data_IF_581526747291
#
_entry.id   IF_581526747291
#
_cell.length_a   1.000
_cell.length_b   1.000
_cell.length_c   1.000
_cell.angle_alpha   90.00
_cell.angle_beta   90.00
_cell.angle_gamma   90.00
#
_symmetry.space_group_name_H-M   'P 1'
#
loop_
_entity.id
_entity.type
_entity.pdbx_description
1 polymer ?
#
# COMPACT_ATOMS: atom_id res chain seq x y z
N UNK A 1 -12.63 4.59 -31.45
CA UNK A 1 -11.99 4.09 -30.02
C UNK A 1 -13.52 4.11 -29.21
N UNK A 2 -14.30 3.02 -29.06
CA UNK A 2 -15.74 2.92 -28.29
C UNK A 2 -15.16 3.12 -26.70
N UNK A 3 -15.49 4.67 -26.28
CA UNK A 3 -16.01 5.03 -25.14
C UNK A 3 -16.79 4.47 -24.40
N UNK A 4 -16.31 3.36 -23.84
CA UNK A 4 -17.13 2.47 -22.52
C UNK A 4 -17.34 3.13 -21.52
N UNK A 5 -18.49 3.67 -21.23
CA UNK A 5 -18.91 4.56 -20.58
C UNK A 5 -19.59 3.72 -19.20
N UNK A 6 -18.83 3.95 -18.07
CA UNK A 6 -19.60 3.33 -16.89
C UNK A 6 -20.99 3.69 -16.84
N UNK A 7 -22.14 2.76 -16.69
CA UNK A 7 -23.19 3.75 -16.59
C UNK A 7 -23.37 4.57 -15.15
N UNK A 8 -23.80 5.54 -14.52
CA UNK A 8 -23.22 6.07 -13.53
C UNK A 8 -25.11 6.18 -13.18
N UNK A 9 -25.64 6.48 -11.92
CA UNK A 9 -26.79 6.76 -11.34
C UNK A 9 -26.92 8.58 -10.99
N UNK A 10 -28.31 9.01 -11.12
CA UNK A 10 -28.52 10.21 -11.14
C UNK A 10 -28.00 10.75 -10.44
N UNK A 11 -28.18 9.95 -9.11
CA UNK A 11 -27.29 10.71 -7.49
C UNK A 11 -25.51 10.80 -7.81
N UNK A 12 -24.98 9.57 -8.45
CA UNK A 12 -23.45 9.76 -8.71
C UNK A 12 -23.52 10.94 -9.16
N UNK A 13 -24.14 11.06 -10.57
CA UNK A 13 -23.78 12.07 -11.80
C UNK A 13 -23.72 13.42 -11.33
N UNK A 14 -24.77 14.14 -10.10
CA UNK A 14 -24.83 15.14 -9.55
C UNK A 14 -24.08 15.32 -8.53
N UNK A 15 -23.19 13.98 -7.84
CA UNK A 15 -22.33 14.02 -6.93
C UNK A 15 -21.15 14.83 -7.48
N UNK A 16 -20.74 13.88 -8.87
CA UNK A 16 -19.49 14.28 -9.38
C UNK A 16 -19.71 15.90 -10.26
N UNK A 17 -20.81 16.12 -10.64
CA UNK A 17 -21.08 17.61 -10.64
C UNK A 17 -20.98 18.82 -10.12
N UNK A 18 -21.24 18.51 -8.86
CA UNK A 18 -20.83 19.66 -7.39
C UNK A 18 -19.23 19.06 -6.40
N UNK A 19 -18.94 18.39 -7.19
CA UNK A 19 -17.46 17.99 -6.65
C UNK A 19 -16.44 18.74 -7.76
N UNK A 20 -16.19 19.47 -7.51
CA UNK A 20 -14.96 20.68 -8.25
C UNK A 20 -13.79 19.76 -8.72
N UNK A 21 -13.35 19.21 -7.17
CA UNK A 21 -12.20 18.60 -7.41
C UNK A 21 -11.90 17.21 -6.51
N UNK A 22 -11.36 16.14 -6.90
CA UNK A 22 -11.65 15.03 -6.49
C UNK A 22 -9.61 14.94 -5.62
N UNK A 23 -9.62 14.67 -4.77
CA UNK A 23 -7.78 15.08 -4.27
C UNK A 23 -7.78 13.23 -3.90
N UNK A 24 -6.53 13.21 -4.06
CA UNK A 24 -5.54 12.15 -3.74
C UNK A 24 -4.36 12.29 -3.05
N UNK A 25 -4.09 11.32 -2.26
CA UNK A 25 -2.85 11.24 -1.60
C UNK A 25 -2.07 9.98 -1.73
N UNK A 26 -1.17 9.62 -1.84
CA UNK A 26 0.04 8.34 -2.62
C UNK A 26 1.13 7.94 -1.80
N UNK A 27 1.49 6.38 -1.38
CA UNK A 27 2.82 6.37 -1.00
C UNK A 27 4.01 6.74 -1.91
N UNK A 28 4.78 8.14 -1.47
CA UNK A 28 5.91 8.97 -2.46
C UNK A 28 6.80 7.86 -2.63
N UNK A 29 6.78 6.53 -1.92
CA UNK A 29 8.27 5.78 -1.80
C UNK A 29 8.04 4.57 -1.79
N UNK A 30 7.49 3.95 -2.85
CA UNK A 30 6.82 2.47 -2.57
C UNK A 30 7.12 2.33 -4.28
N UNK A 31 7.99 1.57 -4.54
CA UNK A 31 8.78 1.37 -5.62
C UNK A 31 8.35 0.02 -5.96
N UNK A 32 7.99 -0.84 -6.64
CA UNK A 32 7.37 -0.12 -7.95
C UNK A 32 6.22 -0.13 -7.93
N UNK A 33 5.66 -0.29 -7.14
CA UNK A 33 3.75 0.08 -6.60
C UNK A 33 3.61 1.56 -7.00
N UNK A 34 3.92 2.08 -6.40
CA UNK A 34 4.11 3.72 -6.58
C UNK A 34 5.00 4.74 -6.14
N UNK A 35 4.88 5.64 -6.47
CA UNK A 35 6.25 6.46 -6.18
C UNK A 35 5.80 8.39 -6.77
N UNK A 36 6.08 9.23 -5.80
CA UNK A 36 6.30 10.81 -6.50
C UNK A 36 7.27 10.80 -7.07
N UNK A 37 7.49 11.10 -8.56
CA UNK A 37 9.10 11.42 -9.39
C UNK A 37 9.37 13.19 -8.63
N UNK A 38 10.56 13.62 -8.89
CA UNK A 38 10.91 14.36 -8.99
C UNK A 38 9.92 15.74 -9.22
N UNK A 39 9.22 15.74 -9.83
CA UNK A 39 8.39 16.44 -10.32
C UNK A 39 6.95 16.34 -9.63
N UNK A 40 6.56 15.41 -8.26
CA UNK A 40 5.60 15.35 -8.01
C UNK A 40 4.33 14.40 -8.50
N UNK A 41 4.80 13.80 -10.20
CA UNK A 41 3.87 12.78 -10.88
C UNK A 41 3.79 11.47 -10.51
N UNK A 42 2.81 10.94 -10.07
CA UNK A 42 2.34 9.99 -9.44
C UNK A 42 2.86 8.54 -10.48
N UNK A 43 3.76 8.01 -10.34
CA UNK A 43 4.31 6.69 -11.22
C UNK A 43 4.20 5.43 -10.62
N UNK A 44 3.99 4.48 -11.39
CA UNK A 44 4.36 2.87 -11.34
C UNK A 44 3.18 2.26 -11.26
N UNK A 45 2.76 1.16 -10.73
CA UNK A 45 1.68 0.17 -10.40
C UNK A 45 0.52 1.14 -10.52
N UNK A 46 0.43 1.33 -9.23
CA UNK A 46 -0.62 1.86 -8.55
C UNK A 46 -1.29 3.45 -9.92
N UNK A 47 -0.21 3.66 -9.86
CA UNK A 47 -0.70 5.16 -10.69
C UNK A 47 -0.88 4.85 -12.20
N UNK A 48 -0.87 3.49 -13.00
CA UNK A 48 -1.63 3.34 -13.88
C UNK A 48 -3.19 2.62 -13.87
N UNK A 49 -3.06 1.69 -12.96
CA UNK A 49 -4.45 1.23 -12.51
C UNK A 49 -5.42 2.58 -12.12
N UNK A 50 -4.94 3.24 -11.38
CA UNK A 50 -5.89 5.03 -11.19
C UNK A 50 -5.62 5.56 -12.19
N UNK A 51 -5.00 5.68 -13.46
CA UNK A 51 -5.49 6.21 -15.02
C UNK A 51 -6.26 5.66 -15.11
N UNK A 52 -6.02 4.68 -15.41
CA UNK A 52 -7.49 3.60 -15.99
C UNK A 52 -8.73 3.43 -15.42
N UNK A 53 -8.77 3.80 -13.97
CA UNK A 53 -10.35 4.02 -13.61
C UNK A 53 -10.88 5.71 -13.73
N UNK A 54 -9.82 6.53 -13.54
CA UNK A 54 -10.33 7.77 -13.57
C UNK A 54 -10.13 8.32 -14.83
N UNK A 55 -9.98 7.51 -15.99
CA UNK A 55 -10.22 7.55 -17.38
C UNK A 55 -11.65 7.05 -17.78
N UNK A 56 -11.94 5.63 -17.43
CA UNK A 56 -12.88 5.29 -17.03
C UNK A 56 -14.13 5.86 -16.77
N UNK A 57 -13.86 6.54 -15.74
CA UNK A 57 -15.24 7.18 -15.41
C UNK A 57 -15.41 8.93 -15.47
N UNK A 58 -14.17 9.32 -16.35
CA UNK A 58 -13.96 10.40 -16.86
C UNK A 58 -13.79 11.18 -15.50
N UNK A 59 -13.02 11.17 -14.38
CA UNK A 59 -12.74 12.46 -13.27
C UNK A 59 -11.60 12.44 -13.43
N UNK A 60 -11.10 13.65 -12.83
CA UNK A 60 -9.84 14.30 -12.99
C UNK A 60 -9.53 13.89 -10.96
N UNK A 61 -7.99 12.93 -11.12
CA UNK A 61 -7.79 13.30 -9.37
C UNK A 61 -6.44 14.38 -9.55
N UNK A 62 -6.68 15.40 -8.41
CA UNK A 62 -5.34 15.95 -7.97
C UNK A 62 -4.75 15.24 -7.19
N UNK A 63 -3.09 14.90 -7.08
CA UNK A 63 -2.50 14.76 -5.83
C UNK A 63 -2.14 15.71 -5.09
N UNK A 64 -2.19 15.55 -4.28
CA UNK A 64 -1.88 15.91 -2.39
C UNK A 64 -0.43 15.38 -2.37
N UNK A 65 0.81 16.19 -2.87
CA UNK A 65 2.11 16.00 -2.33
C UNK A 65 2.54 15.92 -0.63
N UNK A 66 2.96 14.86 -0.67
CA UNK A 66 3.84 14.23 0.51
C UNK A 66 4.79 14.18 0.29
N UNK A 67 5.53 13.66 1.45
CA UNK A 67 7.44 13.76 1.81
C UNK A 67 7.31 12.01 2.43
N UNK A 68 6.10 10.89 2.98
CA UNK A 68 6.55 10.08 3.13
C UNK A 68 4.74 9.30 3.40
N UNK A 69 4.73 8.22 3.97
CA UNK A 69 4.01 7.25 4.26
C UNK A 69 2.83 7.88 5.30
N UNK A 70 3.29 7.77 5.99
CA UNK A 70 3.32 8.70 7.25
C UNK A 70 2.29 9.77 7.53
N UNK A 71 2.91 10.87 6.51
CA UNK A 71 2.29 12.04 6.15
C UNK A 71 0.87 12.39 5.16
N UNK A 72 0.63 10.97 4.47
CA UNK A 72 -0.38 10.43 3.59
C UNK A 72 -1.26 10.15 4.50
N UNK A 73 -1.36 9.29 5.53
CA UNK A 73 -2.11 8.87 6.41
C UNK A 73 -2.50 9.78 6.86
N UNK A 74 -1.75 10.74 7.57
CA UNK A 74 -2.14 11.71 8.69
C UNK A 74 -3.23 12.97 7.83
N UNK A 75 -2.74 12.97 6.45
CA UNK A 75 -3.41 13.92 5.85
C UNK A 75 -5.10 13.38 5.45
N UNK A 76 -4.82 12.20 5.28
CA UNK A 76 -6.05 11.58 5.12
C UNK A 76 -7.48 11.55 6.18
N UNK A 77 -6.54 11.53 7.40
CA UNK A 77 -7.61 11.56 8.59
C UNK A 77 -7.79 12.94 8.76
N UNK A 78 -6.95 13.99 8.12
CA UNK A 78 -8.09 15.71 8.48
C UNK A 78 -7.91 15.75 7.20
N UNK A 79 -8.51 14.66 6.31
CA UNK A 79 -9.23 15.23 5.03
C UNK A 79 -8.79 15.85 4.38
N UNK A 80 -7.76 16.32 4.32
CA UNK A 80 -6.67 17.32 2.82
C UNK A 80 -6.66 16.47 1.89
N UNK A 81 -7.21 15.19 1.76
CA UNK A 81 -7.44 13.78 0.89
C UNK A 81 -8.38 13.42 0.49
N UNK A 82 -9.55 12.93 -0.13
CA UNK A 82 -10.50 12.59 -0.53
C UNK A 82 -10.78 11.19 -0.61
N UNK A 83 -9.67 10.47 -1.72
CA UNK A 83 -9.20 8.92 -1.30
C UNK A 83 -7.38 9.07 -1.29
N UNK A 84 -7.32 8.05 -0.97
CA UNK A 84 -5.51 6.96 -0.85
C UNK A 84 -5.63 6.16 -1.82
N UNK A 85 -4.45 5.74 -2.83
CA UNK A 85 -4.04 5.12 -3.93
C UNK A 85 -4.86 4.07 -3.92
N UNK A 86 -3.64 3.39 -3.03
CA UNK A 86 -3.37 1.91 -2.76
C UNK A 86 -3.04 0.99 -1.66
N UNK A 87 -3.77 1.01 -0.90
CA UNK A 87 -3.54 0.65 0.55
C UNK A 87 -4.13 -0.96 0.94
N UNK A 88 -3.93 -1.49 2.15
CA UNK A 88 -4.45 -2.57 2.34
C UNK A 88 -5.55 -1.64 3.60
N UNK A 89 -6.48 -2.59 3.29
CA UNK A 89 -7.64 -1.95 4.48
C UNK A 89 -7.68 -2.71 5.98
N UNK A 90 -6.98 -2.16 6.70
CA UNK A 90 -6.78 -2.37 8.79
C UNK A 90 -7.99 -2.35 9.48
N UNK A 91 -8.15 -2.81 10.49
CA UNK A 91 -9.33 -1.94 11.43
C UNK A 91 -8.76 -0.64 11.98
N UNK A 92 -7.77 -0.55 12.13
CA UNK A 92 -7.58 0.96 12.41
C UNK A 92 -7.46 2.05 11.61
N UNK A 93 -7.81 1.80 9.71
CA UNK A 93 -7.79 2.30 8.84
C UNK A 93 -9.13 2.75 8.63
N UNK A 94 -10.19 1.50 9.27
CA UNK A 94 -11.41 1.74 8.99
C UNK A 94 -12.26 2.97 10.50
N UNK A 95 -11.33 3.40 11.19
CA UNK A 95 -11.46 4.35 11.86
C UNK A 95 -12.26 5.77 10.90
N UNK A 96 -11.25 6.00 9.93
CA UNK A 96 -11.55 7.05 9.14
C UNK A 96 -11.83 7.09 7.32
N UNK A 97 -11.31 5.74 7.22
CA UNK A 97 -11.64 5.25 5.71
C UNK A 97 -12.73 4.34 5.35
N UNK A 98 -13.17 4.26 4.58
CA UNK A 98 -14.03 3.35 3.45
C UNK A 98 -13.25 2.67 2.33
N UNK A 99 -13.18 1.75 2.28
CA UNK A 99 -12.64 0.60 1.02
C UNK A 99 -12.94 0.41 -0.28
N UNK A 100 -12.68 0.52 -1.36
CA UNK A 100 -13.19 -0.07 -2.88
C UNK A 100 -13.29 -1.60 -2.30
N UNK A 101 -13.47 -2.29 -3.65
CA UNK A 101 -12.75 -3.82 -3.95
C UNK A 101 -11.85 -4.00 -4.24
N UNK A 102 -10.72 -4.75 -3.76
CA UNK A 102 -9.47 -4.83 -4.40
C UNK A 102 -8.71 -4.68 -5.70
N UNK A 103 -8.02 -3.57 -5.61
CA UNK A 103 -7.84 -3.38 -7.62
C UNK A 103 -6.29 -4.26 -7.50
N UNK A 104 -5.82 -4.97 -6.20
CA UNK A 104 -4.54 -5.92 -6.61
C UNK A 104 -4.22 -6.56 -5.66
N UNK A 105 -3.73 -7.26 -5.97
CA UNK A 105 -3.54 -9.04 -4.75
C UNK A 105 -2.02 -9.24 -5.14
N UNK A 106 -1.38 -9.34 -3.74
CA UNK A 106 -0.10 -9.76 -4.14
C UNK A 106 0.48 -10.33 -2.23
N UNK A 107 0.80 -11.58 -2.32
CA UNK A 107 1.20 -12.35 -1.35
C UNK A 107 2.58 -11.35 -0.55
N UNK A 108 2.55 -11.54 0.70
CA UNK A 108 3.73 -11.46 1.47
C UNK A 108 5.13 -12.28 1.58
N UNK A 109 6.05 -12.02 1.91
CA UNK A 109 7.03 -12.98 1.88
C UNK A 109 8.34 -12.64 3.14
N UNK A 110 8.41 -13.24 4.08
CA UNK A 110 9.63 -13.42 5.16
C UNK A 110 10.71 -13.37 4.53
N UNK A 111 11.74 -12.02 4.49
CA UNK A 111 12.95 -11.87 3.84
C UNK A 111 14.17 -12.13 4.83
N UNK A 112 15.03 -12.72 4.84
CA UNK A 112 16.58 -12.89 5.48
C UNK A 112 17.32 -13.39 5.06
N UNK A 113 18.80 -12.80 5.33
CA UNK A 113 19.78 -13.30 4.67
C UNK A 113 20.23 -14.79 4.13
N UNK A 114 21.20 -15.05 2.82
CA UNK A 114 21.19 -15.92 2.55
C UNK A 114 21.77 -17.29 3.34
N UNK A 115 22.39 -16.96 4.59
CA UNK A 115 23.02 -18.12 4.98
C UNK A 115 22.21 -18.66 6.31
N UNK A 116 20.73 -17.68 6.58
CA UNK A 116 19.48 -18.36 7.21
C UNK A 116 18.80 -18.85 6.91
N UNK A 117 18.50 -20.28 7.85
CA UNK A 117 17.44 -21.57 7.27
C UNK A 117 15.96 -20.66 6.88
N UNK A 118 15.33 -21.71 6.13
CA UNK A 118 14.25 -21.71 5.84
C UNK A 118 13.36 -21.74 6.90
N UNK A 119 12.24 -20.69 7.25
CA UNK A 119 11.61 -20.56 8.11
C UNK A 119 10.10 -21.39 8.07
N UNK A 120 9.41 -22.70 8.61
CA UNK A 120 8.75 -23.53 8.68
C UNK A 120 7.52 -22.96 9.24
N UNK A 121 7.65 -22.20 10.52
CA UNK A 121 6.80 -21.98 11.11
C UNK A 121 6.99 -20.54 12.29
N UNK A 122 6.35 -19.60 11.75
CA UNK A 122 7.10 -18.26 12.46
C UNK A 122 6.39 -17.85 13.47
N UNK A 123 5.32 -18.52 14.57
CA UNK A 123 4.95 -18.62 15.72
C UNK A 123 5.99 -19.18 16.48
N UNK A 124 6.93 -19.86 15.90
CA UNK A 124 7.62 -20.89 16.99
C UNK A 124 9.33 -19.90 17.26
N UNK A 125 9.78 -19.08 16.17
CA UNK A 125 11.34 -18.53 16.44
C UNK A 125 11.07 -17.48 17.21
N UNK A 126 12.07 -17.18 17.52
CA UNK A 126 12.46 -16.00 18.24
C UNK A 126 13.46 -15.47 17.02
N UNK A 127 12.89 -13.71 16.95
CA UNK A 127 13.97 -13.05 15.87
C UNK A 127 14.06 -11.82 15.89
N UNK A 128 14.13 -10.89 15.13
CA UNK A 128 14.04 -9.58 15.48
C UNK A 128 13.22 -9.68 13.68
N UNK A 129 12.68 -8.55 13.72
CA UNK A 129 11.98 -8.05 12.31
C UNK A 129 11.62 -6.61 12.30
N UNK A 130 12.31 -6.56 10.66
CA UNK A 130 12.22 -4.76 10.70
C UNK A 130 10.80 -4.65 9.54
N UNK A 131 9.85 -3.66 10.21
CA UNK A 131 8.83 -3.41 9.39
C UNK A 131 8.78 -2.48 9.77
N UNK A 132 8.18 -1.40 8.45
CA UNK A 132 8.17 -0.03 8.07
C UNK A 132 6.76 0.76 8.91
N UNK A 133 7.01 1.26 9.44
CA UNK A 133 5.52 1.74 10.35
C UNK A 133 4.15 2.58 9.69
N UNK A 134 3.30 2.57 10.08
CA UNK A 134 2.02 2.65 9.85
C UNK A 134 1.55 1.54 8.42
N UNK A 135 2.25 0.45 8.21
CA UNK A 135 1.84 -0.29 7.27
C UNK A 135 1.01 -1.78 8.24
N UNK A 136 0.16 -2.22 6.94
CA UNK A 136 -0.67 -3.59 7.62
C UNK A 136 0.28 -4.29 8.20
N UNK A 137 1.34 -4.89 7.80
CA UNK A 137 1.81 -5.85 8.31
C UNK A 137 2.60 -5.77 9.53
N UNK A 138 3.02 -4.25 10.03
CA UNK A 138 3.36 -3.96 11.31
C UNK A 138 2.03 -4.04 12.63
N UNK A 139 0.70 -3.64 12.16
CA UNK A 139 -0.50 -3.50 12.81
C UNK A 139 -0.37 -5.39 12.87
N UNK A 140 -0.27 -5.78 12.34
CA UNK A 140 -0.83 -7.50 12.45
C UNK A 140 0.24 -7.90 12.68
N UNK A 141 1.88 -8.01 12.57
CA UNK A 141 2.62 -8.95 13.53
C UNK A 141 3.12 -8.45 14.40
N UNK A 142 2.68 -7.35 14.80
CA UNK A 142 2.76 -6.87 16.71
C UNK A 142 1.59 -7.53 17.31
N UNK A 143 0.41 -8.02 16.88
CA UNK A 143 -0.49 -8.83 17.30
C UNK A 143 -0.55 -10.54 17.16
N UNK A 144 -0.12 -11.12 16.00
CA UNK A 144 -0.27 -12.21 15.87
C UNK A 144 1.03 -13.10 16.19
N UNK A 145 2.75 -12.34 16.17
CA UNK A 145 3.90 -12.44 16.42
C UNK A 145 4.57 -12.33 17.64
N UNK A 146 3.84 -12.46 18.66
CA UNK A 146 4.43 -12.06 20.24
C UNK A 146 5.26 -12.38 20.50
N UNK A 147 6.24 -13.25 19.61
CA UNK A 147 7.68 -13.67 20.10
C UNK A 147 8.74 -13.29 19.19
N UNK A 148 8.03 -12.39 18.49
CA UNK A 148 9.05 -11.81 17.21
C UNK A 148 9.03 -10.18 17.77
N UNK A 149 10.47 -10.04 18.24
CA UNK A 149 11.03 -8.33 17.96
C UNK A 149 11.08 -7.42 16.99
N UNK A 150 9.61 -6.54 16.81
CA UNK A 150 9.34 -5.72 16.38
C UNK A 150 10.53 -4.32 16.38
N UNK A 151 11.56 -4.09 14.93
CA UNK A 151 12.06 -2.78 14.63
C UNK A 151 11.24 -2.08 13.77
N UNK A 152 10.62 -0.98 14.43
CA UNK A 152 9.71 0.18 13.61
C UNK A 152 11.30 0.88 12.43
N UNK A 153 10.70 1.03 11.59
CA UNK A 153 11.39 1.89 10.41
C UNK A 153 11.13 2.62 9.48
N UNK A 154 11.23 3.67 9.26
CA UNK A 154 10.46 4.59 8.49
C UNK A 154 10.43 4.64 6.94
N UNK A 155 11.54 3.53 6.54
CA UNK A 155 11.29 2.82 4.92
C UNK A 155 11.62 1.37 4.91
N UNK A 156 11.34 1.34 3.65
CA UNK A 156 11.47 -0.61 3.07
C UNK A 156 12.72 -0.08 2.83
N UNK A 157 13.51 0.59 2.05
CA UNK A 157 15.19 0.27 1.98
C UNK A 157 15.90 0.40 3.37
N UNK A 158 15.12 1.27 4.41
CA UNK A 158 16.04 0.65 5.74
C UNK A 158 15.53 -0.39 6.55
N UNK A 159 14.07 -1.38 6.04
CA UNK A 159 14.25 -2.64 6.29
C UNK A 159 15.11 -3.39 5.99
N UNK A 160 15.07 -3.25 4.45
CA UNK A 160 16.08 -4.15 3.96
C UNK A 160 17.34 -4.37 4.37
N UNK A 161 18.02 -3.27 4.39
CA UNK A 161 19.44 -2.29 5.05
C UNK A 161 19.89 -3.11 6.57
N UNK A 162 18.90 -2.92 7.40
CA UNK A 162 18.84 -3.62 8.26
C UNK A 162 19.04 -5.46 8.62
N UNK A 163 18.43 -5.99 7.40
CA UNK A 163 18.94 -7.21 7.48
C UNK A 163 20.42 -7.58 6.86
N UNK A 164 20.87 -6.72 5.83
CA UNK A 164 21.49 -7.38 5.02
C UNK A 164 22.89 -7.11 5.60
N UNK A 165 22.70 -5.79 6.96
CA UNK A 165 23.75 -5.48 7.97
C UNK A 165 23.73 -6.13 9.17
N UNK A 166 22.89 -7.21 9.51
CA UNK A 166 22.75 -8.03 10.43
C UNK A 166 22.23 -7.55 11.76
N UNK A 167 21.65 -6.11 11.94
CA UNK A 167 20.96 -5.25 12.98
C UNK A 167 19.69 -5.96 13.04
N UNK A 168 18.53 -6.47 11.94
CA UNK A 168 17.60 -7.01 12.13
C UNK A 168 17.98 -8.68 11.58
N UNK A 169 17.43 -9.78 12.02
CA UNK A 169 17.10 -11.24 11.53
C UNK A 169 16.08 -10.75 10.04
N UNK A 170 15.42 -10.43 10.04
CA UNK A 170 14.09 -10.73 9.01
C UNK A 170 12.97 -9.40 8.99
N UNK A 171 12.96 -9.19 7.55
CA UNK A 171 12.01 -8.30 7.41
C UNK A 171 10.65 -8.73 6.26
N UNK A 172 9.42 -8.20 6.71
CA UNK A 172 8.22 -8.57 6.30
C UNK A 172 7.65 -7.75 4.65
N UNK A 173 7.50 -8.14 3.66
CA UNK A 173 7.27 -7.05 2.24
C UNK A 173 6.50 -7.90 1.39
N UNK A 174 5.55 -7.61 0.53
CA UNK A 174 4.89 -8.06 -0.57
C UNK A 174 6.25 -8.77 -1.57
N UNK A 175 6.06 -9.32 -1.93
CA UNK A 175 6.59 -10.58 -2.81
C UNK A 175 7.35 -9.88 -4.53
N UNK A 176 6.62 -9.11 -4.83
CA UNK A 176 6.79 -7.90 -5.91
C UNK A 176 7.99 -6.93 -5.43
N UNK A 177 7.35 -6.10 -3.99
CA UNK A 177 8.67 -5.47 -3.64
C UNK A 177 9.78 -6.01 -3.00
N UNK A 178 9.75 -7.16 -2.49
CA UNK A 178 10.94 -7.99 -2.35
C UNK A 178 11.70 -8.41 -3.37
N UNK A 179 11.31 -8.78 -4.67
CA UNK A 179 11.83 -9.34 -5.97
C UNK A 179 12.06 -7.73 -6.77
N UNK A 180 11.97 -6.78 -6.32
CA UNK A 180 11.95 -5.43 -6.88
C UNK A 180 13.73 -5.58 -6.00
N UNK A 181 13.48 -5.25 -4.31
CA UNK A 181 14.39 -4.56 -3.53
C UNK A 181 15.84 -5.75 -4.08
N UNK A 182 15.50 -6.58 -4.11
CA UNK A 182 17.07 -7.44 -4.58
C UNK A 182 17.47 -7.63 -5.46
N UNK A 183 16.54 -7.56 -6.74
CA UNK A 183 17.24 -7.09 -8.11
C UNK A 183 17.58 -5.99 -8.41
N UNK A 184 16.99 -4.64 -8.13
CA UNK A 184 16.78 -3.97 -8.36
C UNK A 184 18.20 -2.69 -7.61
N UNK A 185 17.34 -3.05 -6.07
CA UNK A 185 18.70 -2.12 -5.30
C UNK A 185 19.61 -2.95 -4.83
N UNK A 186 19.85 -3.72 -5.34
CA UNK A 186 21.25 -4.73 -4.79
C UNK A 186 21.23 -5.78 -3.72
N UNK A 187 20.32 -5.75 -2.90
CA UNK A 187 20.11 -6.71 -1.98
C UNK A 187 20.89 -8.18 -2.24
N UNK A 188 21.39 -8.45 -3.12
CA UNK A 188 21.86 -10.12 -3.23
C UNK A 188 22.16 -11.02 -2.42
N UNK A 189 22.58 -10.24 -1.01
CA UNK A 189 22.54 -11.35 -0.09
C UNK A 189 21.44 -11.83 0.55
N UNK A 190 20.14 -11.40 0.57
CA UNK A 190 19.25 -11.93 0.80
C UNK A 190 18.00 -13.05 -0.14
N UNK A 191 17.25 -13.62 0.61
CA UNK A 191 16.32 -14.57 0.09
C UNK A 191 14.73 -14.52 0.52
N UNK A 192 13.89 -15.17 -0.05
CA UNK A 192 12.56 -15.58 0.65
C UNK A 192 13.07 -16.70 1.83
N UNK A 193 12.41 -17.00 2.59
CA UNK A 193 12.88 -17.55 4.02
C UNK A 193 11.57 -18.17 4.33
N UNK A 194 10.25 -17.71 3.87
CA UNK A 194 8.69 -18.34 4.10
C UNK A 194 8.09 -17.04 3.70
N UNK A 195 6.69 -17.91 3.13
CA UNK A 195 5.40 -16.73 2.59
C UNK A 195 4.20 -17.24 3.49
N UNK A 196 3.60 -16.94 4.74
CA UNK A 196 2.58 -17.01 5.52
C UNK A 196 1.51 -16.73 4.72
N UNK A 197 0.73 -18.28 4.99
CA UNK A 197 -0.65 -17.61 4.85
C UNK A 197 -1.48 -17.07 5.40
N UNK A 198 -2.19 -16.63 4.63
CA UNK A 198 -3.04 -15.21 5.15
C UNK A 198 -2.71 -14.28 5.18
N UNK A 199 -1.14 -14.02 4.61
CA UNK A 199 -1.06 -12.70 4.77
C UNK A 199 -0.70 -12.03 3.19
N UNK A 200 -1.65 -11.88 2.35
CA UNK A 200 -1.97 -11.53 1.12
C UNK A 200 -2.03 -10.30 1.64
N UNK A 201 -1.75 -9.26 0.62
CA UNK A 201 -1.72 -7.73 -0.03
C UNK A 201 -3.00 -7.60 -0.56
N UNK A 202 -4.41 -7.20 -0.18
CA UNK A 202 -5.18 -7.02 -1.01
C UNK A 202 -5.40 -5.01 -0.90
N UNK A 203 -4.68 -4.74 -1.74
CA UNK A 203 -4.26 -3.08 -2.12
C UNK A 203 -6.10 -2.63 -2.89
N UNK A 204 -6.43 -1.79 -2.10
CA UNK A 204 -7.77 -0.77 -2.76
C UNK A 204 -7.62 0.09 -2.76
N UNK A 205 -8.29 1.50 -2.87
CA UNK A 205 -8.70 2.75 -2.89
C UNK A 205 -9.57 2.64 -1.75
N UNK A 206 -8.84 3.45 -0.74
CA UNK A 206 -9.43 3.77 0.55
C UNK A 206 -10.04 5.44 0.27
N UNK A 207 -11.14 5.46 0.67
CA UNK A 207 -11.95 6.90 0.56
C UNK A 207 -12.37 7.54 2.13
N UNK A 208 -12.49 8.35 2.28
CA UNK A 208 -12.69 8.88 3.71
C UNK A 208 -14.06 8.77 3.55
N UNK A 209 -14.54 8.47 4.92
CA UNK A 209 -15.70 7.96 5.29
C UNK A 209 -17.54 9.08 5.62
N UNK A 210 -16.94 10.19 4.95
CA UNK A 210 -17.88 10.95 4.15
C UNK A 210 -18.18 11.26 2.79
N UNK A 211 -17.52 10.09 2.50
CA UNK A 211 -17.45 10.32 0.72
C UNK A 211 -18.03 9.02 0.29
N UNK A 212 -19.07 8.63 0.45
CA UNK A 212 -19.58 7.32 0.46
C UNK A 212 -20.39 6.68 -1.05
N UNK A 213 -20.70 7.66 -2.03
CA UNK A 213 -20.97 7.97 -3.13
C UNK A 213 -19.60 7.81 -4.41
N UNK A 214 -18.74 8.70 -3.62
CA UNK A 214 -17.57 8.37 -4.31
C UNK A 214 -17.04 7.01 -4.42
N UNK A 215 -16.58 6.33 -3.10
CA UNK A 215 -16.45 4.68 -2.98
C UNK A 215 -16.90 4.04 -4.15
N UNK A 216 -18.77 4.29 -4.12
CA UNK A 216 -19.37 3.48 -4.85
C UNK A 216 -19.37 3.72 -5.99
N UNK A 217 -19.28 4.59 -6.90
CA UNK A 217 -18.54 5.29 -8.23
C UNK A 217 -17.17 4.93 -8.91
N UNK A 218 -16.65 4.92 -7.69
CA UNK A 218 -14.51 4.12 -7.67
C UNK A 218 -14.96 2.16 -8.19
N UNK A 219 -15.51 1.54 -7.43
CA UNK A 219 -16.39 0.28 -7.54
C UNK A 219 -17.21 -0.22 -8.92
N UNK A 220 -17.38 0.41 -9.53
CA UNK A 220 -18.36 0.85 -11.04
C UNK A 220 -17.07 0.55 -11.63
N UNK A 221 -15.68 1.04 -11.55
CA UNK A 221 -14.65 0.89 -12.61
C UNK A 221 -13.63 0.17 -12.48
N UNK A 222 -13.86 -0.86 -11.34
CA UNK A 222 -12.58 -1.80 -11.16
C UNK A 222 -13.42 -2.66 -11.54
#
# INVERSE_FOLDING_TARGET
ELKTTIPLSMEEEDYLSKKETITMCVDPDWEPFEVLDKNGKHIGIAADIIKLISSKLNIELKIIPTKTWEESIEFSKVKKCDLMSFLNETPQRKEWLTFTEPIFKDPNVIIGRLDSPIIKDLSKIKASIAIPKGTAMYERFQKDFPKLIIIPVDSEDEAFKLVEEKKADLTVRSMIISAFNIKEKGFFNLKILNQPENYENQLRIGVIRNEPILKDILNKAI
#
